data_IF_501835282359
#
_entry.id   IF_501835282359
#
_cell.length_a   1.000
_cell.length_b   1.000
_cell.length_c   1.000
_cell.angle_alpha   90.00
_cell.angle_beta   90.00
_cell.angle_gamma   90.00
#
_symmetry.space_group_name_H-M   'P 1'
#
loop_
_entity.id
_entity.type
_entity.pdbx_description
1 polymer ?
#
# COMPACT_ATOMS: atom_id res chain seq x y z
N UNK A 1 -23.41 2.55 -2.27
CA UNK A 1 -24.53 3.48 -2.42
C UNK A 1 -24.90 4.56 -3.19
N UNK A 2 -25.60 4.46 -4.12
CA UNK A 2 -25.64 6.13 -4.46
C UNK A 2 -26.55 7.16 -3.52
N UNK A 3 -26.35 8.29 -3.92
CA UNK A 3 -26.66 9.31 -3.12
C UNK A 3 -28.00 10.03 -3.71
N UNK A 4 -28.77 10.75 -3.30
CA UNK A 4 -29.83 11.87 -3.88
C UNK A 4 -29.11 12.00 -5.18
N UNK A 5 -28.16 13.07 -4.89
CA UNK A 5 -27.02 13.94 -6.03
C UNK A 5 -26.50 12.77 -7.13
N UNK A 6 -26.33 11.87 -6.86
CA UNK A 6 -25.77 11.04 -7.71
C UNK A 6 -24.13 10.38 -7.55
N UNK A 7 -23.93 10.93 -5.92
CA UNK A 7 -23.01 11.11 -6.01
C UNK A 7 -22.77 9.52 -5.22
N UNK A 8 -21.19 8.59 -5.77
CA UNK A 8 -21.09 7.26 -5.17
C UNK A 8 -20.21 7.08 -3.56
N UNK A 9 -20.98 6.69 -2.83
CA UNK A 9 -20.59 6.10 -1.06
C UNK A 9 -19.89 4.90 -1.22
N UNK A 10 -18.74 4.88 -0.43
CA UNK A 10 -18.53 3.16 -0.36
C UNK A 10 -18.41 3.23 1.19
N UNK A 11 -19.16 2.13 1.63
CA UNK A 11 -18.70 1.63 2.82
C UNK A 11 -17.86 0.81 3.05
N UNK A 12 -16.48 0.86 3.81
CA UNK A 12 -15.27 -0.15 3.84
C UNK A 12 -15.56 -1.08 5.41
N UNK A 13 -16.30 -1.60 5.45
CA UNK A 13 -16.40 -2.72 7.04
C UNK A 13 -15.26 -3.42 6.78
N UNK A 14 -14.41 -3.36 8.35
CA UNK A 14 -13.50 -4.21 8.81
C UNK A 14 -14.50 -5.53 9.07
N UNK A 15 -13.91 -6.62 8.57
CA UNK A 15 -13.84 -8.19 8.47
C UNK A 15 -13.46 -8.49 9.66
N UNK A 16 -13.87 -9.55 10.67
CA UNK A 16 -13.46 -10.15 11.65
C UNK A 16 -11.66 -10.74 11.13
N UNK A 17 -10.75 -10.26 11.86
CA UNK A 17 -9.50 -10.89 12.27
C UNK A 17 -9.39 -12.38 11.66
N UNK A 18 -8.48 -12.29 10.53
CA UNK A 18 -8.23 -13.36 9.43
C UNK A 18 -7.36 -14.21 10.44
N UNK A 19 -7.35 -15.43 10.03
CA UNK A 19 -6.44 -16.58 10.88
C UNK A 19 -4.95 -16.70 10.91
N UNK A 20 -4.56 -16.19 9.98
CA UNK A 20 -2.94 -15.79 10.10
C UNK A 20 -2.46 -14.48 10.28
N UNK A 21 -3.52 -13.71 11.17
CA UNK A 21 -3.04 -12.55 12.03
C UNK A 21 -2.43 -12.98 13.10
N UNK A 22 -0.80 -12.12 13.56
CA UNK A 22 -0.57 -12.95 14.40
C UNK A 22 -0.85 -12.31 15.55
N UNK A 23 -0.83 -13.69 16.72
CA UNK A 23 -1.18 -13.67 18.02
C UNK A 23 -1.34 -12.46 18.86
N UNK A 24 -0.11 -12.06 18.53
CA UNK A 24 0.54 -10.57 19.39
C UNK A 24 -0.14 -9.21 18.61
N UNK A 25 -0.92 -9.21 17.84
CA UNK A 25 -1.52 -8.21 17.49
C UNK A 25 -2.78 -7.77 18.47
N UNK A 26 -2.78 -6.56 18.55
CA UNK A 26 -3.49 -6.51 19.50
C UNK A 26 -4.73 -5.82 18.93
N UNK A 27 -6.23 -5.45 19.62
CA UNK A 27 -7.47 -4.47 18.70
C UNK A 27 -6.75 -3.14 18.71
N UNK A 28 -6.32 -2.99 20.11
CA UNK A 28 -5.79 -1.32 19.64
C UNK A 28 -4.77 -1.15 18.27
N UNK A 29 -4.05 -2.20 17.92
CA UNK A 29 -3.03 -2.31 17.09
C UNK A 29 -3.87 -1.92 15.37
N UNK A 30 -4.90 -2.51 15.59
CA UNK A 30 -5.93 -2.42 14.28
C UNK A 30 -6.54 -0.78 14.44
N UNK A 31 -6.70 -0.84 15.62
CA UNK A 31 -7.75 0.34 15.62
C UNK A 31 -6.87 1.73 15.31
N UNK A 32 -5.51 1.61 15.59
CA UNK A 32 -4.37 2.45 15.53
C UNK A 32 -4.07 2.48 13.99
N UNK A 33 -4.27 1.47 12.93
CA UNK A 33 -3.88 1.24 12.23
C UNK A 33 -5.11 1.83 11.16
N UNK A 34 -5.95 2.03 11.32
CA UNK A 34 -7.32 2.75 11.14
C UNK A 34 -7.32 4.04 11.13
N UNK A 35 -6.73 4.88 12.13
CA UNK A 35 -6.82 5.97 12.81
C UNK A 35 -5.73 6.55 11.77
N UNK A 36 -4.66 5.94 11.32
CA UNK A 36 -3.52 6.43 10.45
C UNK A 36 -4.19 6.37 8.96
N UNK A 37 -5.10 5.30 8.31
CA UNK A 37 -5.45 5.57 7.38
C UNK A 37 -6.30 6.53 6.95
N UNK A 38 -7.18 7.03 8.08
CA UNK A 38 -7.94 7.87 8.11
C UNK A 38 -7.65 9.52 8.00
N UNK A 39 -6.19 9.56 9.16
CA UNK A 39 -5.52 10.61 9.27
C UNK A 39 -4.79 11.15 8.11
N UNK A 40 -4.09 10.43 7.52
CA UNK A 40 -3.56 10.12 6.21
C UNK A 40 -4.30 10.88 5.33
N UNK A 41 -5.22 9.96 5.17
CA UNK A 41 -6.44 9.86 4.44
C UNK A 41 -7.06 11.69 4.22
N UNK A 42 -7.19 12.48 5.40
CA UNK A 42 -7.76 13.71 5.40
C UNK A 42 -6.56 14.94 5.06
N UNK A 43 -5.31 14.21 5.67
CA UNK A 43 -4.12 14.83 5.55
C UNK A 43 -3.62 15.34 4.17
N UNK A 44 -4.08 14.12 3.30
CA UNK A 44 -3.36 14.66 1.88
C UNK A 44 -4.02 15.30 1.41
N UNK A 45 -5.37 14.74 0.94
CA UNK A 45 -6.88 15.57 0.32
C UNK A 45 -6.73 17.23 0.71
N UNK A 46 -6.29 17.63 2.11
CA UNK A 46 -6.22 18.65 2.84
C UNK A 46 -5.33 19.83 1.84
N UNK A 47 -4.28 19.50 2.30
CA UNK A 47 -2.76 20.03 1.90
C UNK A 47 -2.28 19.68 0.19
N UNK A 48 -2.69 18.65 -0.26
CA UNK A 48 -1.74 18.17 -1.83
C UNK A 48 -3.33 17.90 -2.60
N UNK A 49 -4.37 19.58 -3.27
CA UNK A 49 -5.21 19.21 -3.68
C UNK A 49 -5.11 18.41 -5.29
N UNK A 50 -3.90 18.37 -5.61
CA UNK A 50 -3.33 17.67 -6.62
C UNK A 50 -3.41 16.43 -6.71
N UNK A 51 -3.55 15.64 -5.59
CA UNK A 51 -3.50 14.42 -5.74
C UNK A 51 -4.61 13.78 -4.62
N UNK A 52 -5.44 12.84 -5.76
CA UNK A 52 -7.11 12.77 -5.94
C UNK A 52 -6.98 11.76 -4.97
N UNK A 53 -7.46 12.08 -3.45
CA UNK A 53 -7.44 11.08 -2.44
C UNK A 53 -9.08 11.03 -2.49
N UNK A 54 -9.69 9.92 -1.95
CA UNK A 54 -11.09 9.94 -1.29
C UNK A 54 -11.50 10.03 -0.02
N UNK A 55 -12.41 11.21 -0.22
CA UNK A 55 -13.10 11.64 0.62
C UNK A 55 -13.76 10.65 1.50
N UNK A 56 -13.04 11.26 3.03
CA UNK A 56 -13.63 10.28 4.18
C UNK A 56 -14.67 11.40 4.85
N UNK A 57 -15.84 11.08 4.28
CA UNK A 57 -17.23 11.33 5.16
C UNK A 57 -17.71 10.71 6.65
N UNK A 58 -17.04 9.66 6.60
CA UNK A 58 -17.40 9.52 8.30
C UNK A 58 -16.83 8.00 8.21
N UNK A 59 -16.40 7.98 10.27
CA UNK A 59 -15.51 6.97 10.06
C UNK A 59 -16.22 7.06 11.84
N UNK A 60 -15.93 5.49 12.22
CA UNK A 60 -17.44 4.96 13.00
C UNK A 60 -16.14 3.88 13.57
N UNK A 61 -15.54 4.73 14.42
CA UNK A 61 -14.62 3.57 15.49
C UNK A 61 -15.04 2.96 16.48
N UNK A 62 -13.71 2.41 17.27
CA UNK A 62 -14.58 1.41 18.48
C UNK A 62 -14.99 2.65 19.31
N UNK A 63 -16.41 2.18 20.45
CA UNK A 63 -17.05 3.09 21.58
C UNK A 63 -17.99 3.49 20.51
N UNK A 64 -18.23 3.74 18.92
CA UNK A 64 -19.47 4.58 18.33
C UNK A 64 -20.28 3.88 18.59
N UNK A 65 -21.64 4.24 19.09
CA UNK A 65 -23.26 4.29 18.65
C UNK A 65 -23.38 3.30 17.67
N UNK A 66 -23.33 4.31 16.72
CA UNK A 66 -23.25 4.25 15.00
C UNK A 66 -22.29 2.49 14.71
N UNK A 67 -21.42 2.50 15.39
CA UNK A 67 -20.69 0.65 15.04
C UNK A 67 -21.45 -0.15 15.59
N UNK A 68 -21.50 0.53 16.75
CA UNK A 68 -22.55 -0.94 17.47
C UNK A 68 -23.96 -1.00 16.82
N UNK A 69 -24.39 -0.16 16.70
CA UNK A 69 -25.96 -0.46 15.50
C UNK A 69 -25.53 -1.16 14.35
N UNK A 70 -24.61 -0.71 13.39
CA UNK A 70 -24.22 -1.58 12.43
C UNK A 70 -23.71 -3.03 12.75
N UNK A 71 -23.32 -3.34 13.58
CA UNK A 71 -22.58 -4.48 14.40
C UNK A 71 -20.95 -4.51 13.61
N UNK A 72 -20.25 -3.73 13.72
CA UNK A 72 -19.10 -3.44 12.86
C UNK A 72 -18.07 -2.14 12.18
N UNK A 73 -17.10 -2.13 12.80
CA UNK A 73 -16.72 -0.66 12.63
C UNK A 73 -16.43 -0.23 11.13
N UNK A 74 -16.58 0.52 10.56
CA UNK A 74 -16.68 1.50 9.11
C UNK A 74 -16.02 2.71 9.06
N UNK A 75 -16.02 2.56 7.57
CA UNK A 75 -15.84 3.73 7.26
C UNK A 75 -16.65 4.15 5.72
N UNK A 76 -16.86 5.58 5.79
CA UNK A 76 -17.94 5.74 4.52
C UNK A 76 -17.40 6.54 3.65
N UNK A 77 -16.50 6.50 2.31
CA UNK A 77 -15.72 7.13 1.71
C UNK A 77 -16.43 7.71 0.49
N UNK A 78 -16.28 8.27 -0.43
CA UNK A 78 -16.56 9.05 -1.59
C UNK A 78 -16.00 7.81 -2.87
N UNK A 79 -16.77 7.03 -3.68
CA UNK A 79 -16.86 6.21 -4.80
C UNK A 79 -16.91 7.01 -6.19
N UNK A 80 -15.81 6.40 -6.93
CA UNK A 80 -15.64 7.44 -8.11
C UNK A 80 -16.30 6.26 -9.49
N UNK A 81 -16.96 6.74 -10.25
CA UNK A 81 -17.23 6.08 -11.60
C UNK A 81 -16.21 5.82 -12.84
N UNK A 82 -15.37 5.14 -12.46
CA UNK A 82 -14.56 4.40 -13.22
C UNK A 82 -13.98 2.67 -12.69
N UNK A 83 -13.13 2.24 -13.45
CA UNK A 83 -12.44 0.74 -12.82
C UNK A 83 -11.10 1.42 -12.46
N UNK A 84 -10.28 -0.16 -11.93
CA UNK A 84 -9.28 0.33 -11.54
C UNK A 84 -8.24 -0.57 -12.94
N UNK A 85 -6.88 0.53 -12.36
CA UNK A 85 -5.97 0.79 -13.98
C UNK A 85 -5.72 -0.80 -14.41
N UNK A 86 -5.37 -1.53 -13.22
CA UNK A 86 -5.10 -3.30 -13.46
C UNK A 86 -6.27 -3.75 -14.25
N UNK A 87 -7.96 -3.00 -14.10
CA UNK A 87 -8.98 -4.31 -14.57
C UNK A 87 -8.75 -3.70 -15.81
N UNK A 88 -8.61 -2.45 -16.82
CA UNK A 88 -8.83 -1.83 -17.83
C UNK A 88 -7.37 -2.18 -18.56
N UNK A 89 -5.95 -1.91 -17.78
CA UNK A 89 -4.77 -1.99 -18.21
C UNK A 89 -4.18 -3.02 -17.30
N UNK A 90 -4.22 -4.32 -17.67
CA UNK A 90 -3.55 -5.39 -16.84
C UNK A 90 -2.14 -5.24 -16.96
N UNK A 91 -2.19 -5.04 -18.51
CA UNK A 91 -0.24 -5.31 -18.86
C UNK A 91 0.13 -3.70 -19.43
N UNK A 92 0.40 -2.38 -18.63
CA UNK A 92 0.73 -1.44 -19.04
C UNK A 92 1.63 -1.22 -20.17
N UNK A 93 2.37 -2.37 -20.54
CA UNK A 93 3.30 -2.28 -21.62
C UNK A 93 2.46 -2.61 -22.84
N UNK A 94 1.57 -3.62 -22.88
CA UNK A 94 0.70 -3.92 -23.52
C UNK A 94 -0.37 -3.23 -24.27
N UNK A 95 -0.40 -2.05 -23.42
CA UNK A 95 -1.33 -1.12 -24.10
C UNK A 95 -1.04 -0.14 -25.65
N UNK A 96 -1.74 -0.35 -26.77
CA UNK A 96 -1.72 -0.37 -28.38
C UNK A 96 -1.02 0.97 -28.14
N UNK A 97 0.07 1.07 -29.13
CA UNK A 97 0.65 1.89 -29.63
C UNK A 97 0.19 3.23 -29.83
N UNK A 98 0.24 4.14 -28.61
CA UNK A 98 -0.10 5.12 -28.46
C UNK A 98 0.83 5.77 -27.61
N UNK A 99 1.69 5.30 -27.24
CA UNK A 99 3.04 5.92 -26.71
C UNK A 99 2.17 7.42 -25.56
N UNK A 100 1.29 7.82 -26.10
CA UNK A 100 0.72 8.53 -25.28
C UNK A 100 0.21 8.47 -23.93
N UNK A 101 -0.50 6.83 -23.84
CA UNK A 101 -1.54 6.95 -22.69
C UNK A 101 -0.66 6.00 -21.64
N UNK A 102 0.54 5.36 -22.24
CA UNK A 102 1.29 5.20 -21.39
C UNK A 102 2.18 6.18 -20.50
N UNK A 103 2.76 7.19 -21.33
CA UNK A 103 3.55 8.43 -20.99
C UNK A 103 2.26 9.52 -20.08
N UNK A 104 1.13 9.47 -20.41
CA UNK A 104 -0.08 9.83 -19.20
C UNK A 104 0.16 9.25 -18.55
N UNK A 105 -0.18 7.90 -18.19
CA UNK A 105 -0.42 7.39 -16.90
C UNK A 105 0.98 7.53 -15.90
N UNK A 106 1.98 7.86 -16.75
CA UNK A 106 3.43 7.52 -15.89
C UNK A 106 3.50 9.17 -15.07
N UNK A 107 3.06 9.92 -16.33
CA UNK A 107 2.65 11.08 -15.52
C UNK A 107 2.26 11.86 -14.82
N UNK A 108 1.18 10.91 -14.42
CA UNK A 108 0.22 11.92 -13.63
C UNK A 108 0.65 10.56 -12.29
N UNK A 109 0.73 9.13 -12.11
CA UNK A 109 1.32 8.30 -11.41
C UNK A 109 2.99 9.25 -10.80
N UNK A 110 3.73 9.37 -11.42
CA UNK A 110 5.12 10.62 -11.39
C UNK A 110 4.48 11.68 -10.55
N UNK A 111 3.37 12.41 -11.09
CA UNK A 111 3.18 13.71 -10.05
C UNK A 111 2.32 13.04 -8.77
N UNK A 112 1.67 12.14 -8.30
CA UNK A 112 1.31 12.02 -7.56
C UNK A 112 2.59 11.39 -6.44
N UNK A 113 3.11 10.68 -7.17
CA UNK A 113 5.10 10.15 -6.35
C UNK A 113 5.15 11.48 -5.77
N UNK A 114 5.82 11.91 -6.31
CA UNK A 114 6.39 13.66 -6.28
C UNK A 114 5.51 14.70 -5.17
N UNK A 115 4.26 15.15 -5.98
CA UNK A 115 3.43 15.59 -4.26
C UNK A 115 3.31 15.30 -2.86
N UNK A 116 3.18 13.60 -2.91
CA UNK A 116 3.51 13.55 -1.53
C UNK A 116 4.74 13.20 -1.28
N UNK A 117 6.12 13.26 -1.89
CA UNK A 117 7.27 13.85 -1.52
C UNK A 117 7.47 14.64 -0.99
N UNK A 118 6.53 15.94 -1.34
CA UNK A 118 6.83 17.35 -0.25
C UNK A 118 6.15 17.51 0.74
N UNK A 119 5.65 16.53 1.14
CA UNK A 119 5.23 16.03 2.25
C UNK A 119 6.73 15.42 3.21
N UNK A 120 7.37 16.03 3.74
CA UNK A 120 8.28 15.27 4.55
C UNK A 120 8.55 15.42 5.79
N UNK A 121 9.22 14.31 6.31
CA UNK A 121 9.16 14.63 7.79
C UNK A 121 10.61 13.90 8.50
N UNK A 122 11.16 14.94 9.71
CA UNK A 122 12.50 14.28 10.65
C UNK A 122 12.20 12.79 10.77
N UNK A 123 11.19 12.03 10.83
CA UNK A 123 11.10 10.80 11.37
C UNK A 123 10.65 9.96 10.33
N UNK A 124 10.54 8.68 10.75
CA UNK A 124 10.04 7.50 9.63
C UNK A 124 8.71 6.57 10.86
N UNK A 125 7.28 6.94 10.33
CA UNK A 125 6.39 6.48 11.10
C UNK A 125 5.06 6.66 9.96
N UNK A 126 4.23 6.37 10.72
CA UNK A 126 3.10 6.71 10.10
C UNK A 126 2.05 8.06 10.48
N UNK A 127 1.32 8.77 9.64
CA UNK A 127 0.66 9.70 10.71
C UNK A 127 -0.84 9.45 10.86
N UNK A 128 -0.59 9.62 12.49
CA UNK A 128 -1.52 8.38 13.07
C UNK A 128 -2.51 9.22 13.67
N UNK A 129 -2.71 10.57 13.59
CA UNK A 129 -3.30 12.35 13.78
C UNK A 129 -3.47 12.97 13.33
N UNK A 130 -4.20 13.94 13.19
CA UNK A 130 -4.09 15.71 13.07
C UNK A 130 -4.15 16.52 13.98
N UNK A 131 -3.30 17.55 14.33
CA UNK A 131 -3.34 18.56 15.72
C UNK A 131 -4.72 19.48 15.65
N UNK A 132 -5.16 19.66 16.23
CA UNK A 132 -5.81 21.33 16.40
C UNK A 132 -5.28 22.56 15.53
N UNK A 133 -4.30 22.53 15.18
CA UNK A 133 -3.58 23.64 13.78
C UNK A 133 -3.59 22.83 12.42
N UNK A 134 -4.12 21.81 12.51
CA UNK A 134 -4.18 21.32 11.23
C UNK A 134 -2.69 20.68 10.61
N UNK A 135 -1.51 19.97 11.99
CA UNK A 135 -0.07 19.79 11.42
C UNK A 135 -0.42 17.86 11.77
N UNK A 136 0.41 17.36 10.87
CA UNK A 136 0.23 15.44 11.23
C UNK A 136 1.05 15.53 12.07
N UNK A 137 0.64 14.39 13.09
CA UNK A 137 1.41 13.96 14.05
C UNK A 137 1.57 12.72 13.66
N UNK A 138 3.46 12.24 13.63
CA UNK A 138 3.62 10.86 13.22
C UNK A 138 3.89 10.07 14.35
N UNK A 139 3.50 8.80 14.22
CA UNK A 139 3.59 7.93 15.13
C UNK A 139 4.42 6.68 14.57
N UNK A 140 4.11 5.48 15.48
CA UNK A 140 5.00 4.15 14.98
C UNK A 140 4.35 3.60 13.66
N UNK A 141 4.86 3.24 12.99
CA UNK A 141 4.41 2.12 11.60
C UNK A 141 3.00 1.61 12.03
N UNK A 142 1.93 1.72 10.96
CA UNK A 142 0.21 1.62 10.74
C UNK A 142 0.66 -0.32 10.96
N UNK A 143 1.65 -0.72 10.12
CA UNK A 143 1.63 -1.97 9.87
C UNK A 143 2.61 -2.78 10.95
N UNK A 144 3.35 -1.80 11.46
CA UNK A 144 4.10 -2.55 12.76
C UNK A 144 3.98 -4.02 13.67
N UNK A 145 2.79 -3.80 14.05
CA UNK A 145 2.21 -4.77 14.69
C UNK A 145 1.74 -5.87 13.73
N UNK A 146 1.03 -6.17 12.70
CA UNK A 146 1.41 -7.26 11.60
C UNK A 146 2.30 -7.57 11.02
N UNK A 147 3.19 -6.78 10.61
CA UNK A 147 4.09 -7.26 10.25
C UNK A 147 5.61 -7.55 11.73
N UNK A 148 5.61 -7.68 12.50
CA UNK A 148 5.62 -7.81 13.94
C UNK A 148 7.40 -6.99 14.25
N UNK A 149 7.05 -6.35 13.90
CA UNK A 149 8.02 -5.01 14.03
C UNK A 149 8.84 -4.68 15.51
N UNK A 150 9.95 -5.00 15.73
CA UNK A 150 10.53 -4.60 17.05
C UNK A 150 11.78 -4.00 16.85
N UNK A 151 12.00 -2.18 17.09
CA UNK A 151 10.62 -1.83 17.66
C UNK A 151 9.81 -1.18 16.34
N UNK A 152 8.78 -1.03 16.51
CA UNK A 152 7.68 -0.68 15.78
C UNK A 152 7.55 0.66 15.06
N UNK A 153 8.82 1.41 15.25
CA UNK A 153 9.04 2.77 15.52
C UNK A 153 8.82 4.04 16.27
N UNK A 154 8.94 5.05 16.27
CA UNK A 154 9.34 5.98 15.51
C UNK A 154 10.56 5.51 15.02
N UNK A 155 11.21 5.44 13.78
CA UNK A 155 12.84 5.43 13.20
C UNK A 155 13.44 6.74 12.97
N UNK A 156 14.44 7.08 12.87
CA UNK A 156 14.84 8.56 13.60
C UNK A 156 16.19 8.33 11.82
N UNK A 157 16.29 7.06 11.85
CA UNK A 157 17.27 6.91 10.38
C UNK A 157 16.73 5.38 9.32
N UNK A 158 17.14 5.64 8.55
CA UNK A 158 16.48 4.46 7.68
C UNK A 158 17.37 3.02 8.07
N UNK A 159 18.56 3.25 8.41
CA UNK A 159 19.24 2.11 9.07
C UNK A 159 18.54 1.41 10.00
N UNK A 160 17.77 2.18 11.06
CA UNK A 160 16.94 1.43 12.41
C UNK A 160 15.74 0.90 11.40
N UNK A 161 14.94 1.96 10.43
CA UNK A 161 13.75 1.33 9.99
C UNK A 161 14.62 -0.25 9.55
N UNK A 162 15.04 0.04 8.54
CA UNK A 162 15.86 -1.18 7.90
C UNK A 162 16.00 -2.60 8.67
N UNK A 163 16.89 -2.41 9.32
CA UNK A 163 16.79 -3.33 10.68
C UNK A 163 15.73 -3.75 10.93
N UNK A 164 14.60 -2.96 11.57
CA UNK A 164 13.50 -3.84 11.77
C UNK A 164 12.76 -4.18 11.37
N UNK A 165 12.45 -4.43 9.84
CA UNK A 165 12.09 -4.73 8.85
C UNK A 165 12.82 -6.33 8.67
N UNK A 166 14.47 -5.67 8.30
CA UNK A 166 14.80 -7.33 8.65
C UNK A 166 14.52 -8.26 9.10
N UNK A 167 14.78 -8.01 10.26
CA UNK A 167 14.50 -8.99 11.60
C UNK A 167 13.30 -9.32 11.22
N UNK A 168 11.94 -8.67 11.50
CA UNK A 168 10.95 -8.95 11.39
C UNK A 168 10.78 -9.99 10.20
N UNK A 169 11.23 -9.93 9.03
CA UNK A 169 11.26 -11.00 7.66
C UNK A 169 12.08 -12.00 8.13
N UNK A 170 12.88 -11.77 8.96
CA UNK A 170 13.88 -13.23 9.38
C UNK A 170 12.86 -13.92 10.51
N UNK A 171 12.85 -13.39 11.28
CA UNK A 171 11.79 -13.82 12.43
C UNK A 171 10.40 -14.75 11.71
N UNK A 172 9.97 -14.06 10.69
CA UNK A 172 8.82 -14.34 10.18
C UNK A 172 9.34 -16.03 9.15
N UNK A 173 10.50 -15.77 8.52
CA UNK A 173 10.98 -16.89 7.66
C UNK A 173 11.76 -18.30 8.96
N UNK A 174 12.28 -17.59 9.90
CA UNK A 174 12.18 -18.98 10.83
C UNK A 174 10.62 -19.84 11.14
N UNK A 175 9.90 -18.96 11.33
CA UNK A 175 8.63 -19.74 11.88
C UNK A 175 8.35 -20.41 11.12
N UNK A 176 8.12 -20.00 9.77
CA UNK A 176 7.64 -20.94 8.60
C UNK A 176 8.67 -21.75 7.79
N UNK A 177 10.18 -21.93 8.35
CA UNK A 177 10.99 -23.25 8.22
C UNK A 177 10.66 -24.13 9.45
N UNK A 178 10.51 -23.90 10.20
CA UNK A 178 10.15 -24.68 11.13
C UNK A 178 9.17 -25.39 11.23
N UNK A 179 7.86 -24.55 11.01
CA UNK A 179 6.40 -25.98 10.22
C UNK A 179 6.52 -26.25 9.38
N UNK A 180 7.98 -26.34 8.31
CA UNK A 180 7.70 -26.69 6.99
C UNK A 180 8.94 -27.61 7.00
N UNK A 181 9.80 -27.85 8.11
CA UNK A 181 10.71 -29.58 7.99
C UNK A 181 11.73 -28.68 6.75
N UNK A 182 11.78 -27.62 6.15
CA UNK A 182 13.19 -27.23 5.19
C UNK A 182 14.05 -26.13 5.81
N UNK A 183 15.02 -25.91 4.85
CA UNK A 183 15.86 -25.00 5.39
C UNK A 183 15.76 -24.03 3.88
N UNK A 184 14.92 -22.97 4.31
CA UNK A 184 14.94 -21.59 3.55
C UNK A 184 14.92 -20.76 3.59
N UNK A 185 16.00 -20.74 4.20
CA UNK A 185 16.98 -19.85 5.16
C UNK A 185 17.78 -18.51 3.99
N UNK A 186 17.79 -18.77 2.54
CA UNK A 186 18.38 -18.06 1.34
C UNK A 186 17.51 -16.66 1.15
N UNK A 187 15.59 -16.86 1.28
CA UNK A 187 15.97 -15.24 1.04
C UNK A 187 15.32 -14.29 1.47
N UNK A 188 15.77 -14.69 3.33
CA UNK A 188 16.24 -13.55 4.27
C UNK A 188 17.22 -12.89 4.09
N UNK A 189 18.23 -13.72 4.00
CA UNK A 189 19.37 -13.00 4.53
C UNK A 189 19.96 -12.37 3.86
N UNK A 190 19.76 -12.28 2.16
CA UNK A 190 19.80 -11.31 1.45
C UNK A 190 19.30 -9.61 1.39
N UNK A 191 17.72 -9.58 1.98
CA UNK A 191 17.49 -8.17 2.00
C UNK A 191 18.52 -7.64 4.15
N UNK A 192 19.20 -8.07 4.49
CA UNK A 192 19.88 -7.79 5.75
C UNK A 192 21.29 -7.67 4.71
N UNK A 193 21.96 -8.40 4.03
CA UNK A 193 23.16 -8.05 3.02
C UNK A 193 22.81 -6.67 2.55
N UNK A 194 22.23 -6.33 1.90
CA UNK A 194 21.82 -5.18 1.18
C UNK A 194 21.84 -3.87 1.84
N UNK A 195 21.79 -3.84 3.49
CA UNK A 195 21.78 -2.70 4.78
C UNK A 195 23.33 -2.14 4.67
N UNK A 196 24.16 -3.11 4.37
CA UNK A 196 25.87 -2.66 4.43
C UNK A 196 26.20 -2.36 3.21
N UNK A 197 25.32 -2.35 1.99
CA UNK A 197 26.06 -1.33 1.19
C UNK A 197 25.79 0.28 1.20
N UNK A 198 26.65 1.47 0.62
CA UNK A 198 26.67 2.50 0.51
C UNK A 198 25.57 3.32 0.51
N UNK A 199 24.63 2.66 -0.31
CA UNK A 199 23.44 2.73 -0.44
C UNK A 199 22.31 3.54 0.72
N UNK A 200 22.34 2.64 1.54
CA UNK A 200 21.74 2.65 2.50
C UNK A 200 22.43 3.60 3.75
N UNK A 201 23.90 3.75 3.89
CA UNK A 201 24.46 4.58 4.58
C UNK A 201 24.34 5.99 4.64
N UNK A 202 23.50 6.46 3.41
CA UNK A 202 23.66 8.09 3.61
C UNK A 202 22.03 8.63 4.41
N UNK A 203 22.92 9.62 4.92
CA UNK A 203 21.73 9.92 6.57
C UNK A 203 21.09 11.03 5.74
N UNK A 204 19.46 10.56 5.51
CA UNK A 204 18.50 11.49 4.76
C UNK A 204 17.84 12.37 6.53
N UNK A 205 18.13 13.94 6.14
CA UNK A 205 17.56 14.75 6.99
C UNK A 205 15.84 14.73 6.98
N UNK A 206 15.43 14.19 5.92
CA UNK A 206 13.99 14.44 5.87
C UNK A 206 13.40 13.30 5.03
N UNK A 207 12.40 12.28 5.51
CA UNK A 207 11.88 11.12 4.80
C UNK A 207 10.26 11.73 4.21
N UNK A 208 10.13 11.04 2.89
CA UNK A 208 9.16 11.93 2.53
C UNK A 208 8.12 11.33 2.82
N UNK A 209 6.73 11.83 2.81
CA UNK A 209 5.31 10.35 2.30
C UNK A 209 5.27 9.82 1.74
N UNK A 210 5.26 8.51 1.70
CA UNK A 210 5.32 7.44 0.95
C UNK A 210 3.57 6.52 0.74
N UNK A 211 3.08 6.46 -0.35
CA UNK A 211 2.19 5.42 -0.18
C UNK A 211 2.82 3.89 -0.49
N UNK A 212 2.66 3.10 0.52
CA UNK A 212 3.43 2.07 -0.13
C UNK A 212 2.91 1.13 -1.07
N UNK A 213 1.99 0.78 -1.32
CA UNK A 213 1.05 0.14 -2.31
C UNK A 213 -0.02 1.10 -3.03
N UNK A 214 1.01 1.54 -3.46
CA UNK A 214 0.78 2.18 -5.20
C UNK A 214 0.85 1.54 -6.35
N UNK A 215 -0.42 0.67 -6.42
CA UNK A 215 -0.05 -0.62 -7.33
C UNK A 215 -1.43 0.06 -8.62
N UNK A 216 -1.16 -0.38 -9.57
CA UNK A 216 -2.35 -0.24 -10.62
C UNK A 216 -3.80 -0.54 -10.00
N UNK A 217 -3.57 -1.92 -9.12
CA UNK A 217 -4.75 -2.08 -8.48
C UNK A 217 -5.58 -0.68 -7.33
N UNK A 218 -5.08 -0.51 -7.07
CA UNK A 218 -5.26 0.83 -6.07
C UNK A 218 -5.45 2.15 -6.97
N UNK A 219 -5.44 2.74 -8.28
CA UNK A 219 -5.84 3.57 -9.11
C UNK A 219 -6.77 3.24 -9.51
N UNK A 220 -8.17 4.39 -9.38
CA UNK A 220 -9.21 4.27 -10.62
C UNK A 220 -9.28 5.00 -11.79
N UNK A 221 -8.99 4.81 -12.48
CA UNK A 221 -9.24 5.32 -14.05
C UNK A 221 -10.54 5.84 -14.45
N UNK A 222 -10.79 6.81 -15.35
CA UNK A 222 -11.72 7.05 -16.54
C UNK A 222 -11.61 6.15 -17.68
N UNK A 223 -12.12 6.33 -18.78
CA UNK A 223 -12.07 5.79 -19.99
C UNK A 223 -10.47 6.56 -20.75
N UNK A 224 -10.62 7.70 -20.82
CA UNK A 224 -9.47 8.29 -20.92
C UNK A 224 -8.00 8.31 -19.76
N UNK A 225 -7.55 7.30 -19.33
CA UNK A 225 -7.02 7.23 -18.28
C UNK A 225 -6.57 8.31 -17.73
N UNK A 226 -7.55 9.27 -16.83
CA UNK A 226 -7.16 10.23 -15.97
C UNK A 226 -7.37 9.52 -14.72
N UNK A 227 -6.36 9.79 -13.53
CA UNK A 227 -6.87 9.14 -12.29
C UNK A 227 -7.82 9.81 -11.85
N UNK A 228 -9.20 8.86 -11.69
CA UNK A 228 -10.35 9.80 -10.51
C UNK A 228 -10.03 9.49 -8.65
N UNK A 229 -8.81 8.51 -8.60
CA UNK A 229 -8.81 8.44 -6.99
C UNK A 229 -7.89 7.42 -6.77
N UNK A 230 -6.95 8.01 -6.13
CA UNK A 230 -5.85 7.04 -5.26
C UNK A 230 -6.68 5.93 -4.43
N UNK A 231 -6.84 4.69 -4.25
CA UNK A 231 -7.30 4.29 -2.77
C UNK A 231 -6.53 3.60 -2.01
N UNK A 232 -7.21 2.77 -1.11
CA UNK A 232 -6.45 2.28 0.21
C UNK A 232 -5.01 2.84 0.31
N UNK A 233 -5.09 3.50 1.77
CA UNK A 233 -3.91 4.66 2.48
C UNK A 233 -3.72 3.49 3.62
N UNK A 234 -4.05 2.48 3.84
CA UNK A 234 -3.80 1.79 5.28
C UNK A 234 -2.32 1.32 5.23
N UNK A 235 -1.63 1.75 4.24
CA UNK A 235 0.07 1.57 4.16
C UNK A 235 0.90 2.88 4.68
N UNK A 236 0.40 4.15 4.12
CA UNK A 236 1.05 5.08 4.09
C UNK A 236 1.70 5.41 5.48
N UNK A 237 2.91 5.82 5.11
CA UNK A 237 3.82 6.21 5.83
C UNK A 237 5.10 7.14 5.51
N UNK A 238 5.95 7.42 6.48
CA UNK A 238 7.16 8.62 6.08
C UNK A 238 7.51 7.63 5.82
N UNK A 239 9.40 7.50 4.44
CA UNK A 239 9.10 6.63 4.72
C UNK A 239 11.04 6.80 3.71
N UNK A 240 11.93 5.87 4.28
CA UNK A 240 13.25 6.50 3.02
C UNK A 240 13.25 6.63 2.10
N UNK A 241 13.41 6.82 0.81
CA UNK A 241 13.45 6.96 -0.49
C UNK A 241 13.54 5.89 -1.39
N UNK A 242 14.87 5.16 -0.34
CA UNK A 242 14.57 3.54 -0.92
C UNK A 242 13.83 2.50 -0.90
N UNK A 243 12.49 2.29 -0.31
CA UNK A 243 11.25 2.22 -0.19
C UNK A 243 9.98 2.40 -1.52
N UNK A 244 10.73 3.86 -2.41
CA UNK A 244 9.91 3.96 -3.31
C UNK A 244 10.40 2.65 -4.37
N UNK A 245 9.16 2.71 -5.10
CA UNK A 245 9.33 1.63 -6.13
C UNK A 245 8.16 2.45 -6.83
N UNK A 246 8.96 2.30 -8.11
CA UNK A 246 7.95 3.05 -9.40
C UNK A 246 6.73 1.51 -9.86
N UNK A 247 5.53 1.40 -10.62
CA UNK A 247 4.92 0.73 -10.78
C UNK A 247 5.20 -0.47 -10.99
N UNK A 248 5.14 -1.72 -10.54
CA UNK A 248 5.66 -2.93 -11.78
C UNK A 248 5.07 -3.08 -13.13
N UNK A 249 5.69 -1.95 -13.81
CA UNK A 249 5.41 -1.82 -15.43
C UNK A 249 5.13 -3.09 -15.93
N UNK A 250 5.84 -4.50 -15.58
CA UNK A 250 5.99 -5.81 -15.76
C UNK A 250 5.29 -6.23 -14.46
N UNK A 251 3.57 -6.95 -15.01
CA UNK A 251 3.24 -7.98 -14.04
C UNK A 251 4.66 -8.90 -13.64
N UNK A 252 4.68 -9.30 -12.59
CA UNK A 252 5.77 -10.88 -12.36
C UNK A 252 4.83 -11.93 -13.36
N UNK A 253 5.68 -11.75 -14.67
CA UNK A 253 5.23 -13.47 -14.74
C UNK A 253 5.68 -14.37 -13.92
N UNK A 254 4.52 -14.58 -12.91
CA UNK A 254 5.03 -16.18 -12.56
C UNK A 254 5.72 -16.71 -14.10
N UNK A 255 6.42 -17.89 -13.42
CA UNK A 255 6.92 -18.62 -15.01
C UNK A 255 6.30 -20.19 -14.22
N UNK A 256 4.63 -19.96 -14.32
CA UNK A 256 3.96 -20.92 -14.46
C UNK A 256 5.24 -22.23 -14.91
N UNK A 257 5.33 -23.67 -14.74
CA UNK A 257 5.84 -24.73 -15.20
C UNK A 257 5.15 -25.21 -16.83
N UNK A 258 4.03 -24.46 -16.63
CA UNK A 258 3.31 -24.27 -17.89
C UNK A 258 3.59 -23.58 -19.20
N UNK A 259 4.19 -22.19 -18.83
CA UNK A 259 4.06 -20.81 -19.67
C UNK A 259 5.98 -21.86 -20.23
N UNK A 260 6.74 -22.03 -19.24
CA UNK A 260 8.16 -22.38 -19.96
C UNK A 260 7.79 -23.51 -20.91
N UNK A 261 6.95 -25.10 -20.25
CA UNK A 261 6.67 -25.55 -21.32
C UNK A 261 6.29 -25.62 -22.73
N UNK A 262 5.31 -24.52 -22.34
CA UNK A 262 5.12 -23.94 -23.82
C UNK A 262 5.64 -22.76 -25.23
N UNK A 263 6.77 -22.44 -24.07
CA UNK A 263 8.00 -21.92 -24.74
C UNK A 263 8.92 -22.42 -25.18
N UNK A 264 9.14 -24.05 -24.81
CA UNK A 264 10.19 -24.48 -25.00
C UNK A 264 9.67 -25.58 -25.95
N UNK A 265 8.41 -25.41 -26.82
CA UNK A 265 7.33 -26.26 -27.59
C UNK A 265 6.73 -25.14 -28.85
N UNK A 266 7.07 -24.83 -29.58
CA UNK A 266 6.33 -24.07 -29.84
C UNK A 266 5.53 -24.19 -31.57
N UNK A 267 4.84 -25.55 -31.38
CA UNK A 267 3.77 -25.98 -31.84
C UNK A 267 2.61 -26.51 -31.41
N UNK A 268 1.93 -25.77 -30.14
CA UNK A 268 0.65 -26.55 -30.09
C UNK A 268 0.10 -24.86 -29.70
N UNK A 269 -0.31 -24.32 -30.00
CA UNK A 269 -1.45 -22.77 -30.37
C UNK A 269 -2.57 -23.45 -30.62
N UNK A 270 -3.09 -23.58 -29.07
CA UNK A 270 -4.58 -23.81 -28.81
C UNK A 270 -5.69 -23.60 -27.86
N UNK A 271 -6.63 -22.96 -27.84
CA UNK A 271 -7.42 -23.20 -26.56
C UNK A 271 -7.16 -22.34 -25.19
N UNK A 272 -7.78 -20.91 -25.39
CA UNK A 272 -8.50 -20.08 -24.35
C UNK A 272 -8.98 -21.44 -23.10
N UNK A 273 -8.59 -20.84 -21.91
CA UNK A 273 -9.74 -20.43 -20.57
C UNK A 273 -8.84 -20.22 -19.41
N UNK A 274 -9.85 -19.15 -18.96
CA UNK A 274 -9.46 -18.40 -17.56
C UNK A 274 -9.94 -19.48 -16.46
N UNK A 275 -9.27 -19.28 -14.59
CA UNK A 275 -9.83 -19.42 -13.89
C UNK A 275 -9.11 -18.74 -12.76
N UNK A 276 -9.56 -18.16 -12.03
CA UNK A 276 -9.02 -17.20 -10.65
C UNK A 276 -8.78 -18.02 -9.75
N UNK A 277 -7.74 -17.21 -8.86
CA UNK A 277 -8.42 -17.02 -7.37
C UNK A 277 -7.52 -15.59 -6.93
#
# INVERSE_FOLDING_TARGET
MVAEDGSLVIARVRLPRHPDTLPTVSEEDEFYAIACEVSTMRFVRHNLPSVVVPEVYAYEGPGSRLATAAGAIYMLLEGFYGNTLQDIAPDLCSLPIQVASQEHVMAQWTMAQTQLATLAYTQIGSINSITESGEPVIGKLSTAAAEGLIPQGLFSTATEYFIAIGRAAFRKAKLLDEERNQNSSHFSISRLGALTTGLFKASQAYYPLNRMDLGTQNIIVDDDFNFLGLIDWEFAQAAPWQVNHYPMLFPPLWPDAKIKKALDNPRETNNRNSMWL
#
